data_IF_991168325525
#
_entry.id   IF_991168325525
#
_cell.length_a   1.000
_cell.length_b   1.000
_cell.length_c   1.000
_cell.angle_alpha   90.00
_cell.angle_beta   90.00
_cell.angle_gamma   90.00
#
_symmetry.space_group_name_H-M   'P 1'
#
loop_
_entity.id
_entity.type
_entity.pdbx_description
1 polymer ?
#
# COMPACT_ATOMS: atom_id res chain seq x y z
N UNK A 1 -25.67 5.53 -11.98
CA UNK A 1 -25.21 4.45 -11.30
C UNK A 1 -26.70 3.38 -10.50
N UNK A 2 -27.35 4.03 -10.06
CA UNK A 2 -28.78 3.16 -9.76
C UNK A 2 -29.42 2.36 -10.50
N UNK A 3 -28.99 2.54 -12.13
CA UNK A 3 -30.08 2.21 -13.21
C UNK A 3 -29.38 1.49 -14.14
N UNK A 4 -28.22 1.25 -14.19
CA UNK A 4 -27.25 0.38 -14.63
C UNK A 4 -27.66 -1.46 -14.47
N UNK A 5 -28.12 -1.83 -15.28
CA UNK A 5 -27.93 -3.70 -15.36
C UNK A 5 -26.41 -4.45 -15.08
N UNK A 6 -26.18 -4.12 -14.70
CA UNK A 6 -24.30 -5.08 -14.98
C UNK A 6 -24.26 -6.88 -15.23
N UNK A 7 -25.55 -7.10 -14.88
CA UNK A 7 -25.93 -8.80 -14.72
C UNK A 7 -26.05 -8.91 -16.14
N UNK A 8 -27.09 -7.83 -17.07
CA UNK A 8 -27.55 -8.04 -18.15
C UNK A 8 -26.16 -7.65 -19.05
N UNK A 9 -25.70 -6.82 -18.50
CA UNK A 9 -24.24 -6.36 -19.24
C UNK A 9 -23.48 -7.75 -19.78
N UNK A 10 -22.79 -8.48 -18.37
CA UNK A 10 -22.00 -9.51 -18.44
C UNK A 10 -22.41 -11.31 -19.19
N UNK A 11 -23.93 -11.10 -19.39
CA UNK A 11 -24.64 -11.94 -19.83
C UNK A 11 -24.73 -11.89 -21.51
N UNK A 12 -24.09 -10.32 -22.01
CA UNK A 12 -24.45 -10.46 -22.84
C UNK A 12 -23.04 -9.72 -23.97
N UNK A 13 -22.12 -9.56 -23.44
CA UNK A 13 -20.70 -9.51 -23.39
C UNK A 13 -19.91 -10.34 -23.19
N UNK A 14 -18.61 -10.71 -23.82
CA UNK A 14 -17.47 -11.24 -23.58
C UNK A 14 -16.44 -10.81 -22.64
N UNK A 15 -16.23 -11.45 -21.47
CA UNK A 15 -15.05 -11.48 -20.98
C UNK A 15 -13.82 -12.08 -21.36
N UNK A 16 -13.06 -11.31 -22.17
CA UNK A 16 -11.66 -12.04 -22.82
C UNK A 16 -10.97 -12.97 -21.68
N UNK A 17 -10.96 -14.00 -21.64
CA UNK A 17 -10.11 -14.88 -20.45
C UNK A 17 -8.95 -15.66 -21.54
N UNK A 18 -9.03 -15.28 -22.41
CA UNK A 18 -8.04 -16.25 -23.86
C UNK A 18 -6.21 -15.90 -23.22
N UNK A 19 -6.01 -14.84 -22.65
CA UNK A 19 -4.80 -14.34 -22.69
C UNK A 19 -4.44 -14.66 -20.75
N UNK A 20 -5.06 -15.32 -20.28
CA UNK A 20 -4.99 -15.52 -18.81
C UNK A 20 -4.73 -17.36 -19.08
N UNK A 21 -3.30 -17.72 -18.46
CA UNK A 21 -3.24 -19.16 -19.11
C UNK A 21 -3.80 -19.82 -17.67
N UNK A 22 -4.48 -21.23 -18.15
CA UNK A 22 -5.48 -21.75 -16.61
C UNK A 22 -6.53 -20.56 -16.31
N UNK A 23 -7.50 -19.97 -16.65
CA UNK A 23 -8.11 -19.64 -15.98
C UNK A 23 -8.77 -19.68 -14.53
N UNK A 24 -8.99 -21.31 -14.66
CA UNK A 24 -9.23 -22.20 -13.81
C UNK A 24 -8.41 -22.53 -12.30
N UNK A 25 -7.73 -22.09 -12.25
CA UNK A 25 -6.68 -21.65 -11.39
C UNK A 25 -6.78 -20.56 -10.82
N UNK A 26 -7.06 -19.49 -11.12
CA UNK A 26 -6.88 -17.88 -10.65
C UNK A 26 -8.78 -17.91 -9.31
N UNK A 27 -8.53 -17.39 -8.51
CA UNK A 27 -9.58 -17.03 -7.59
C UNK A 27 -10.67 -15.51 -8.46
N UNK A 28 -11.63 -15.69 -8.42
CA UNK A 28 -12.49 -14.40 -8.97
C UNK A 28 -13.20 -13.50 -7.81
N UNK A 29 -13.42 -12.39 -7.70
CA UNK A 29 -14.41 -11.97 -6.56
C UNK A 29 -14.94 -10.62 -7.22
N UNK A 30 -16.05 -10.27 -6.99
CA UNK A 30 -16.62 -8.79 -7.56
C UNK A 30 -17.05 -8.08 -6.08
N UNK A 31 -17.34 -6.89 -6.32
CA UNK A 31 -18.35 -5.99 -5.99
C UNK A 31 -19.22 -5.51 -6.13
N UNK A 32 -20.35 -5.96 -5.45
CA UNK A 32 -21.96 -5.80 -5.73
C UNK A 32 -22.31 -4.33 -5.65
N UNK A 33 -23.11 -3.94 -6.99
CA UNK A 33 -23.83 -2.55 -6.53
C UNK A 33 -24.03 -1.81 -5.37
N UNK A 34 -24.71 -2.99 -4.24
CA UNK A 34 -24.95 -2.98 -3.06
C UNK A 34 -23.71 -2.62 -2.07
N UNK A 35 -22.52 -2.61 -2.85
CA UNK A 35 -21.03 -2.51 -1.91
C UNK A 35 -20.66 -3.71 -1.22
N UNK A 36 -21.40 -5.00 -1.49
CA UNK A 36 -21.43 -6.10 -0.75
C UNK A 36 -19.96 -6.64 -1.64
N UNK A 37 -19.09 -7.51 -0.99
CA UNK A 37 -17.73 -8.31 -1.83
C UNK A 37 -18.29 -9.75 -1.56
N UNK A 38 -18.14 -10.32 -2.79
CA UNK A 38 -18.31 -11.68 -3.02
C UNK A 38 -17.27 -12.67 -3.73
N UNK A 39 -16.85 -13.56 -3.40
CA UNK A 39 -15.81 -14.54 -4.69
C UNK A 39 -16.89 -15.61 -5.02
N UNK A 40 -16.30 -16.32 -6.43
CA UNK A 40 -16.77 -17.37 -6.95
C UNK A 40 -16.57 -18.50 -6.14
N UNK A 41 -17.81 -19.15 -6.01
CA UNK A 41 -17.90 -20.68 -5.10
C UNK A 41 -17.62 -21.82 -6.07
N UNK A 42 -17.03 -21.56 -7.30
CA UNK A 42 -16.58 -22.08 -8.70
C UNK A 42 -15.85 -21.96 -9.25
N UNK A 43 -15.33 -23.02 -10.02
CA UNK A 43 -13.80 -22.10 -10.83
C UNK A 43 -14.50 -21.84 -12.01
N UNK A 44 -13.31 -20.97 -12.81
CA UNK A 44 -13.85 -19.92 -14.03
C UNK A 44 -12.56 -20.67 -14.90
N UNK A 45 -13.51 -21.24 -16.14
CA UNK A 45 -12.67 -21.59 -16.90
C UNK A 45 -12.77 -21.39 -18.28
N UNK A 46 -13.80 -20.81 -18.07
CA UNK A 46 -14.27 -20.09 -19.75
C UNK A 46 -15.07 -18.64 -19.20
N UNK A 47 -15.56 -17.74 -20.03
CA UNK A 47 -16.89 -16.76 -20.54
C UNK A 47 -18.06 -17.67 -19.56
N UNK A 48 -18.44 -18.74 -20.37
CA UNK A 48 -19.91 -19.41 -19.61
C UNK A 48 -19.79 -19.68 -18.46
N UNK A 49 -18.90 -20.52 -17.79
CA UNK A 49 -18.05 -20.85 -16.57
C UNK A 49 -18.72 -19.19 -15.37
N UNK A 50 -18.07 -18.44 -16.26
CA UNK A 50 -17.99 -16.92 -15.48
C UNK A 50 -18.96 -16.26 -15.41
N UNK A 51 -19.39 -16.53 -16.58
CA UNK A 51 -21.62 -15.83 -16.66
C UNK A 51 -22.60 -16.84 -15.67
N UNK A 52 -22.05 -17.96 -15.36
CA UNK A 52 -22.88 -18.79 -14.65
C UNK A 52 -22.67 -18.26 -13.07
N UNK A 53 -20.89 -18.32 -12.90
CA UNK A 53 -20.46 -17.68 -11.27
C UNK A 53 -21.14 -16.51 -11.07
N UNK A 54 -21.45 -16.06 -12.00
CA UNK A 54 -21.93 -14.27 -11.75
C UNK A 54 -23.80 -14.06 -11.96
N UNK A 55 -24.18 -14.81 -12.02
CA UNK A 55 -25.91 -14.88 -12.54
C UNK A 55 -26.40 -14.43 -11.32
N UNK A 56 -26.32 -14.51 -10.11
CA UNK A 56 -27.10 -13.68 -8.92
C UNK A 56 -26.95 -12.91 -8.53
N UNK A 57 -25.47 -12.19 -8.64
CA UNK A 57 -24.84 -11.00 -8.66
C UNK A 57 -25.24 -9.99 -9.29
N UNK A 58 -25.15 -8.87 -9.02
CA UNK A 58 -25.04 -7.56 -9.62
C UNK A 58 -23.62 -6.72 -9.49
N UNK A 59 -22.30 -7.50 -10.07
CA UNK A 59 -21.14 -6.99 -10.15
C UNK A 59 -21.01 -5.51 -10.51
N UNK A 60 -20.71 -4.81 -10.06
CA UNK A 60 -20.10 -3.28 -10.30
C UNK A 60 -18.73 -3.10 -10.88
N UNK A 61 -17.50 -4.10 -10.25
CA UNK A 61 -16.13 -4.31 -9.97
C UNK A 61 -16.19 -5.79 -10.43
N UNK A 62 -15.21 -6.24 -11.22
CA UNK A 62 -14.90 -7.67 -11.34
C UNK A 62 -13.13 -7.74 -11.16
N UNK A 63 -12.56 -8.43 -10.21
CA UNK A 63 -10.97 -8.68 -10.11
C UNK A 63 -11.17 -10.64 -9.73
N UNK A 64 -9.51 -10.88 -10.54
CA UNK A 64 -8.99 -12.08 -10.51
C UNK A 64 -7.41 -11.53 -9.60
N UNK A 65 -7.55 -13.15 -9.03
CA UNK A 65 -6.33 -13.32 -8.29
C UNK A 65 -4.83 -13.28 -9.26
N UNK A 66 -3.88 -12.54 -8.56
CA UNK A 66 -2.29 -12.17 -9.82
C UNK A 66 -1.57 -14.15 -9.64
N UNK A 67 -2.20 -14.32 -8.77
CA UNK A 67 -1.95 -15.90 -8.55
C UNK A 67 -2.52 -16.90 -9.00
N UNK A 68 -2.09 -18.03 -9.13
CA UNK A 68 -2.47 -19.41 -9.95
C UNK A 68 -2.60 -20.34 -8.19
N UNK A 69 -3.41 -21.09 -8.37
CA UNK A 69 -3.68 -21.88 -7.14
C UNK A 69 -4.09 -23.11 -7.61
N UNK A 70 -3.73 -24.20 -7.02
CA UNK A 70 -4.28 -25.54 -6.90
C UNK A 70 -5.60 -25.88 -6.48
N UNK A 71 -6.08 -25.12 -5.44
CA UNK A 71 -7.25 -25.02 -5.15
C UNK A 71 -7.85 -23.30 -5.05
N UNK A 72 -7.97 -22.43 -6.07
CA UNK A 72 -8.16 -21.26 -5.84
C UNK A 72 -9.37 -20.83 -5.43
N UNK A 73 -10.32 -21.61 -5.09
CA UNK A 73 -11.76 -21.20 -4.19
C UNK A 73 -12.02 -21.41 -2.56
N UNK A 74 -11.24 -22.32 -1.92
CA UNK A 74 -11.28 -21.79 -0.76
C UNK A 74 -9.79 -21.51 -0.07
N UNK A 75 -8.90 -20.71 -0.73
CA UNK A 75 -7.65 -20.61 -0.04
C UNK A 75 -7.96 -19.68 1.35
N UNK A 76 -7.42 -20.55 2.07
CA UNK A 76 -7.38 -20.19 3.58
C UNK A 76 -6.69 -18.42 3.71
N UNK A 77 -6.95 -18.09 4.89
CA UNK A 77 -5.69 -16.79 5.29
C UNK A 77 -4.83 -17.16 5.57
N UNK A 78 -3.66 -16.04 5.01
CA UNK A 78 -2.53 -16.09 5.62
C UNK A 78 -1.83 -16.84 6.90
N UNK A 79 -3.04 -16.80 7.99
CA UNK A 79 -2.42 -16.59 9.29
C UNK A 79 -3.13 -18.04 9.70
N UNK A 80 -4.23 -19.12 8.64
CA UNK A 80 -4.61 -19.75 9.10
C UNK A 80 -4.08 -21.03 9.73
N UNK A 81 -3.80 -21.53 10.64
CA UNK A 81 -2.51 -22.38 10.96
C UNK A 81 -3.31 -23.80 11.09
N UNK A 82 -4.90 -23.55 10.82
CA UNK A 82 -5.36 -24.99 10.84
C UNK A 82 -6.06 -26.01 9.66
N UNK A 83 -5.57 -25.39 8.61
CA UNK A 83 -5.57 -25.53 7.20
C UNK A 83 -4.43 -26.06 6.76
N UNK A 84 -3.97 -26.70 5.81
CA UNK A 84 -2.74 -27.06 4.91
C UNK A 84 -2.77 -25.91 4.24
N UNK A 85 -1.32 -25.56 3.84
CA UNK A 85 -1.15 -24.14 2.97
C UNK A 85 -1.24 -24.76 1.85
N UNK A 86 -1.93 -23.43 1.11
CA UNK A 86 -2.55 -23.93 -0.09
C UNK A 86 -1.16 -23.65 -1.31
N UNK A 87 -1.02 -24.58 -2.54
CA UNK A 87 -0.31 -24.58 -3.07
C UNK A 87 -0.42 -24.04 -4.33
N UNK A 88 0.69 -22.74 -4.33
CA UNK A 88 0.77 -21.79 -5.15
C UNK A 88 1.47 -22.30 -6.76
N UNK A 89 0.76 -21.99 -7.56
CA UNK A 89 1.14 -22.90 -9.12
C UNK A 89 1.75 -21.42 -10.45
N UNK A 90 1.16 -20.37 -9.82
CA UNK A 90 1.82 -18.91 -10.72
C UNK A 90 1.81 -18.04 -9.82
N UNK A 91 2.82 -17.13 -9.81
CA UNK A 91 2.49 -15.63 -9.99
C UNK A 91 3.12 -14.98 -10.95
N UNK A 92 1.40 -14.26 -11.57
CA UNK A 92 1.92 -13.16 -12.28
C UNK A 92 2.64 -11.94 -12.12
N UNK A 93 3.87 -11.74 -12.58
CA UNK A 93 4.09 -10.11 -12.46
C UNK A 93 3.58 -9.26 -12.73
N UNK A 94 2.69 -8.72 -11.74
CA UNK A 94 1.84 -7.52 -12.35
C UNK A 94 1.89 -5.84 -12.16
N UNK A 95 2.26 -4.97 -12.50
CA UNK A 95 2.23 -3.39 -12.05
C UNK A 95 1.27 -2.86 -12.30
N UNK A 96 0.24 -1.98 -11.40
CA UNK A 96 -0.54 -1.38 -11.03
C UNK A 96 0.05 0.32 -11.20
N UNK A 97 0.08 1.05 -12.33
CA UNK A 97 0.11 2.26 -12.54
C UNK A 97 -1.10 3.10 -12.79
N UNK A 98 -1.30 4.05 -11.82
CA UNK A 98 -2.37 4.93 -11.13
C UNK A 98 -1.91 6.35 -10.70
N UNK A 99 -3.08 7.20 -11.41
CA UNK A 99 -2.23 8.86 -11.44
C UNK A 99 -3.83 9.47 -11.00
N UNK A 100 -3.46 9.34 -10.09
CA UNK A 100 -5.35 10.41 -9.35
C UNK A 100 -5.10 11.92 -9.14
N UNK A 101 -6.14 12.78 -9.62
CA UNK A 101 -7.23 12.33 -9.97
C UNK A 101 -7.61 12.00 -11.14
N UNK A 102 -8.31 11.47 -11.49
CA UNK A 102 -8.94 11.02 -13.65
C UNK A 102 -9.04 11.97 -14.01
N UNK A 103 -8.00 12.42 -14.84
CA UNK A 103 -8.14 13.59 -16.25
C UNK A 103 -6.96 13.34 -17.37
N UNK A 104 -7.19 14.10 -18.22
CA UNK A 104 -6.47 13.60 -19.44
C UNK A 104 -4.76 13.38 -19.23
N UNK A 105 -4.39 14.36 -18.93
CA UNK A 105 -3.04 14.43 -18.30
C UNK A 105 -2.39 13.34 -17.31
N UNK A 106 -3.24 13.27 -16.52
CA UNK A 106 -2.70 12.00 -15.39
C UNK A 106 -2.91 10.71 -16.35
N UNK A 107 -3.87 10.29 -17.08
CA UNK A 107 -4.23 9.39 -17.46
C UNK A 107 -2.84 9.09 -18.50
N UNK A 108 -2.28 10.29 -19.62
CA UNK A 108 -1.22 10.98 -20.18
C UNK A 108 0.12 10.32 -19.25
N UNK A 109 -0.03 10.92 -18.26
CA UNK A 109 1.29 10.62 -17.57
C UNK A 109 1.58 9.27 -17.31
N UNK A 110 0.41 8.51 -16.83
CA UNK A 110 0.03 7.10 -16.57
C UNK A 110 0.46 6.09 -17.87
N UNK A 111 0.02 6.52 -18.74
CA UNK A 111 0.55 5.87 -20.35
C UNK A 111 1.79 6.01 -20.59
N UNK A 112 2.66 7.14 -20.39
CA UNK A 112 4.09 7.01 -20.58
C UNK A 112 4.66 6.25 -19.63
N UNK A 113 4.38 6.23 -18.57
CA UNK A 113 5.15 5.88 -17.18
C UNK A 113 5.13 4.45 -17.77
N UNK A 114 3.82 4.12 -18.41
CA UNK A 114 3.39 2.59 -18.08
C UNK A 114 4.59 1.80 -19.43
N UNK A 115 4.45 2.71 -20.47
CA UNK A 115 5.51 2.35 -21.85
C UNK A 115 7.03 2.34 -21.19
N UNK A 116 7.45 3.35 -20.75
CA UNK A 116 8.58 3.23 -20.46
C UNK A 116 8.84 2.21 -19.23
N UNK A 117 7.90 2.20 -18.23
CA UNK A 117 8.15 0.83 -17.79
C UNK A 117 8.64 -0.27 -18.48
N UNK A 118 7.35 -0.77 -19.04
CA UNK A 118 7.41 -2.21 -20.54
C UNK A 118 8.93 -2.01 -21.02
N UNK A 119 9.09 -0.43 -20.90
CA UNK A 119 10.51 -0.95 -22.02
C UNK A 119 11.87 -1.09 -21.12
N UNK A 120 11.78 -0.76 -19.80
CA UNK A 120 12.97 -0.78 -18.63
C UNK A 120 12.96 -2.36 -18.67
N UNK A 121 11.36 -2.92 -18.48
CA UNK A 121 11.19 -4.47 -17.86
C UNK A 121 12.17 -5.36 -19.18
N UNK A 122 12.09 -5.27 -20.41
CA UNK A 122 12.48 -5.58 -21.59
C UNK A 122 13.72 -5.74 -21.72
N UNK A 123 14.21 -4.78 -20.72
CA UNK A 123 15.86 -4.33 -21.22
C UNK A 123 16.55 -5.10 -20.07
N UNK A 124 16.11 -5.45 -18.82
CA UNK A 124 16.22 -5.88 -18.06
C UNK A 124 15.92 -7.37 -17.43
N UNK A 125 15.04 -7.76 -17.76
CA UNK A 125 14.56 -9.16 -17.69
C UNK A 125 13.82 -10.03 -18.57
N UNK A 126 14.12 -11.36 -18.78
CA UNK A 126 13.69 -11.80 -19.52
C UNK A 126 12.33 -12.45 -19.55
N UNK A 127 10.91 -11.39 -19.00
CA UNK A 127 9.71 -11.75 -19.02
C UNK A 127 8.82 -11.65 -19.84
N UNK A 128 8.23 -12.65 -19.93
CA UNK A 128 6.68 -12.83 -21.42
C UNK A 128 6.00 -11.84 -21.07
N UNK A 129 5.70 -10.50 -21.87
CA UNK A 129 4.25 -9.77 -21.75
C UNK A 129 3.27 -10.52 -22.34
N UNK A 130 3.03 -10.69 -21.26
CA UNK A 130 0.96 -11.57 -21.18
C UNK A 130 -0.24 -10.31 -21.62
N UNK A 131 -0.04 -9.22 -21.08
CA UNK A 131 -1.15 -8.41 -21.60
C UNK A 131 -0.83 -7.16 -21.06
N UNK A 132 -1.33 -5.80 -21.66
CA UNK A 132 -1.79 -4.70 -21.16
C UNK A 132 -2.89 -3.92 -21.29
N UNK A 133 -3.30 -3.96 -19.93
CA UNK A 133 -4.96 -3.14 -19.69
C UNK A 133 -4.89 -1.69 -19.64
N UNK A 134 -5.77 -1.13 -20.16
CA UNK A 134 -6.24 0.36 -19.47
C UNK A 134 -7.35 -0.09 -17.85
N UNK A 135 -7.08 0.27 -16.73
CA UNK A 135 -7.92 0.08 -15.66
C UNK A 135 -9.63 0.57 -15.92
N UNK A 136 -9.58 0.98 -16.83
CA UNK A 136 -10.87 2.05 -17.08
C UNK A 136 -11.23 2.75 -15.95
N UNK A 137 -10.49 3.23 -15.53
CA UNK A 137 -10.39 4.72 -14.65
C UNK A 137 -9.20 5.39 -14.78
N UNK A 138 -8.28 5.54 -13.63
CA UNK A 138 -6.79 6.29 -13.90
C UNK A 138 -5.68 5.89 -14.72
N UNK A 139 -5.47 4.74 -14.78
CA UNK A 139 -4.34 4.22 -15.52
C UNK A 139 -4.35 2.72 -16.24
N UNK A 140 -3.04 2.48 -16.09
CA UNK A 140 -2.98 0.79 -16.61
C UNK A 140 -2.22 -0.21 -15.95
N UNK A 141 -2.32 -1.23 -16.15
CA UNK A 141 -2.19 -2.82 -15.92
C UNK A 141 -0.69 -3.22 -16.72
N UNK A 142 0.35 -3.65 -16.38
CA UNK A 142 1.22 -4.48 -16.81
C UNK A 142 1.26 -5.85 -16.52
N UNK A 143 0.70 -6.79 -16.89
CA UNK A 143 1.01 -8.20 -16.83
C UNK A 143 2.27 -9.14 -17.32
N UNK A 144 3.10 -9.62 -16.87
CA UNK A 144 4.17 -10.52 -17.25
C UNK A 144 4.10 -11.73 -16.78
N UNK A 145 4.28 -13.10 -17.70
CA UNK A 145 4.73 -14.53 -17.22
C UNK A 145 6.49 -14.54 -16.76
N UNK A 146 6.90 -14.60 -15.52
CA UNK A 146 7.93 -15.66 -15.75
C UNK A 146 8.42 -16.45 -15.97
N UNK A 147 8.95 -16.90 -16.99
CA UNK A 147 9.60 -18.49 -17.52
C UNK A 147 10.21 -19.09 -16.67
N UNK A 148 10.86 -18.67 -15.46
CA UNK A 148 11.59 -19.17 -14.69
C UNK A 148 10.68 -19.65 -13.85
N UNK A 149 11.12 -21.35 -13.84
CA UNK A 149 9.85 -21.80 -12.72
C UNK A 149 10.57 -22.44 -11.48
N UNK A 150 11.51 -22.05 -11.19
CA UNK A 150 12.57 -22.41 -10.31
C UNK A 150 12.17 -22.56 -8.72
N UNK A 151 10.79 -21.31 -8.82
CA UNK A 151 10.70 -21.19 -7.54
C UNK A 151 9.30 -22.07 -6.80
N UNK A 152 8.69 -22.08 -8.06
CA UNK A 152 7.62 -23.22 -7.87
C UNK A 152 7.78 -24.52 -8.27
N UNK A 153 9.22 -24.69 -8.59
CA UNK A 153 9.45 -26.46 -8.27
C UNK A 153 9.81 -26.93 -6.36
N UNK A 154 9.87 -25.99 -5.70
CA UNK A 154 10.03 -26.40 -4.41
C UNK A 154 8.87 -26.67 -3.63
N UNK A 155 8.87 -27.57 -2.91
CA UNK A 155 7.69 -28.61 -2.12
C UNK A 155 6.79 -28.09 -1.43
N UNK A 156 7.65 -28.04 -0.54
CA UNK A 156 6.77 -27.11 0.88
C UNK A 156 5.91 -25.90 -0.12
N UNK A 157 4.81 -25.54 0.22
CA UNK A 157 3.75 -24.88 0.00
C UNK A 157 3.95 -23.05 0.16
N UNK A 158 4.41 -22.98 1.69
CA UNK A 158 4.86 -22.19 2.40
C UNK A 158 5.97 -21.55 2.08
N UNK A 159 6.92 -22.50 2.00
CA UNK A 159 8.23 -22.08 1.59
C UNK A 159 8.27 -21.40 -0.03
N UNK A 160 7.53 -22.09 -0.67
CA UNK A 160 7.04 -21.88 -2.25
C UNK A 160 7.09 -20.11 -2.18
N UNK A 161 5.99 -19.82 -1.49
CA UNK A 161 4.94 -19.01 -1.30
C UNK A 161 5.90 -17.91 -0.61
N UNK A 162 6.80 -17.94 0.53
CA UNK A 162 7.49 -16.87 1.11
C UNK A 162 8.51 -16.71 -0.33
N UNK A 163 8.99 -17.77 -0.70
CA UNK A 163 10.13 -17.50 -2.06
C UNK A 163 10.14 -16.77 -2.93
N UNK A 164 8.58 -16.87 -3.38
CA UNK A 164 8.01 -16.16 -4.69
C UNK A 164 8.04 -14.75 -4.27
N UNK A 165 7.22 -14.46 -2.84
CA UNK A 165 7.11 -12.93 -1.94
C UNK A 165 8.61 -12.58 -1.83
N UNK A 166 9.42 -13.32 -1.53
CA UNK A 166 10.78 -12.60 -1.46
C UNK A 166 10.98 -12.09 -3.22
N UNK A 167 11.28 -13.15 -3.90
CA UNK A 167 11.49 -12.57 -5.16
C UNK A 167 11.07 -11.06 -5.92
N UNK A 168 9.73 -11.35 -5.59
CA UNK A 168 8.88 -9.90 -6.02
C UNK A 168 9.08 -8.62 -5.61
N UNK A 169 9.46 -8.99 -4.19
CA UNK A 169 9.51 -7.89 -3.51
C UNK A 169 10.94 -7.06 -4.08
N UNK A 170 12.16 -7.87 -4.38
CA UNK A 170 13.55 -7.60 -5.20
C UNK A 170 13.26 -7.04 -6.29
N UNK A 171 12.21 -7.77 -6.98
CA UNK A 171 11.84 -6.75 -8.45
C UNK A 171 11.15 -5.46 -8.21
N UNK A 172 9.94 -5.45 -7.11
CA UNK A 172 9.50 -4.34 -6.96
C UNK A 172 10.53 -3.22 -6.25
N UNK A 173 11.62 -3.52 -5.31
CA UNK A 173 11.97 -2.61 -4.73
C UNK A 173 13.23 -2.22 -5.90
N UNK A 174 13.79 -3.01 -7.06
CA UNK A 174 14.36 -2.41 -8.27
C UNK A 174 13.52 -1.64 -9.20
N UNK A 175 12.57 -1.70 -9.48
CA UNK A 175 11.39 -0.61 -10.35
C UNK A 175 11.45 0.63 -9.33
N UNK A 176 10.95 0.57 -8.36
CA UNK A 176 11.03 1.54 -6.78
C UNK A 176 12.44 2.79 -7.59
N UNK A 177 13.65 1.95 -7.44
CA UNK A 177 14.58 2.91 -7.67
C UNK A 177 15.18 3.07 -8.70
N UNK A 178 14.79 2.24 -9.86
CA UNK A 178 14.45 2.78 -11.43
C UNK A 178 13.53 4.32 -11.58
N UNK A 179 12.79 4.62 -10.20
CA UNK A 179 11.81 6.27 -10.44
C UNK A 179 10.21 5.23 -10.94
N UNK A 180 10.01 4.34 -11.05
CA UNK A 180 8.79 4.23 -11.58
C UNK A 180 7.90 4.30 -10.80
N UNK A 181 6.49 4.46 -10.79
CA UNK A 181 5.88 4.76 -9.94
C UNK A 181 4.49 3.63 -9.95
N UNK A 182 4.27 2.86 -9.14
CA UNK A 182 3.52 1.57 -9.28
C UNK A 182 3.06 1.13 -7.93
N UNK A 183 1.59 0.95 -8.02
CA UNK A 183 0.94 0.43 -6.36
C UNK A 183 1.91 -0.96 -6.30
N UNK A 184 2.98 -1.06 -5.00
CA UNK A 184 3.79 -1.66 -4.39
C UNK A 184 2.97 -2.89 -3.54
N UNK A 185 1.38 -2.83 -3.38
CA UNK A 185 1.18 -3.77 -3.04
C UNK A 185 0.14 -5.09 -4.00
N UNK A 186 0.76 -4.50 -5.32
CA UNK A 186 0.24 -5.49 -6.54
C UNK A 186 0.94 -6.73 -6.78
N UNK A 187 2.19 -5.86 -7.02
CA UNK A 187 3.42 -6.78 -7.55
C UNK A 187 3.89 -8.00 -6.77
N UNK A 188 4.46 -7.37 -4.96
CA UNK A 188 4.71 -8.48 -3.89
C UNK A 188 4.16 -9.12 -3.40
N UNK A 189 2.47 -9.11 -3.60
CA UNK A 189 1.44 -10.16 -2.37
C UNK A 189 0.94 -11.07 -3.59
N UNK A 190 0.90 -12.10 -2.67
CA UNK A 190 0.34 -13.42 -3.91
C UNK A 190 -0.81 -13.72 -3.80
N UNK A 191 -1.67 -12.56 -2.73
CA UNK A 191 -2.83 -13.13 -2.63
C UNK A 191 -3.49 -11.60 -2.84
N UNK A 192 -3.23 -10.96 -3.79
CA UNK A 192 -3.97 -9.95 -4.26
C UNK A 192 -4.58 -10.25 -5.64
N UNK A 193 -5.33 -9.19 -6.00
CA UNK A 193 -6.41 -9.28 -6.76
C UNK A 193 -6.31 -7.90 -8.03
N UNK A 194 -6.47 -8.16 -8.72
CA UNK A 194 -6.76 -7.21 -9.87
C UNK A 194 -7.59 -7.08 -10.67
N UNK A 195 -8.32 -5.95 -11.17
CA UNK A 195 -9.10 -6.04 -12.44
C UNK A 195 -8.73 -6.76 -13.16
N UNK A 196 -9.89 -7.49 -14.03
CA UNK A 196 -10.07 -8.17 -14.80
C UNK A 196 -10.43 -7.54 -15.91
N UNK A 197 -9.46 -7.43 -17.06
CA UNK A 197 -9.94 -6.73 -18.54
C UNK A 197 -11.00 -7.39 -19.33
N UNK A 198 -11.84 -6.64 -19.45
CA UNK A 198 -13.36 -7.06 -20.18
C UNK A 198 -14.22 -6.50 -19.57
N UNK A 199 -14.10 -6.16 -18.10
CA UNK A 199 -15.64 -5.81 -16.85
C UNK A 199 -15.28 -4.02 -17.21
N UNK A 200 -16.53 -3.92 -16.29
CA UNK A 200 -16.56 -2.33 -16.49
C UNK A 200 -16.10 -2.03 -15.26
N UNK A 201 -15.81 -0.85 -14.54
CA UNK A 201 -15.10 0.12 -13.70
C UNK A 201 -16.57 0.85 -13.33
N UNK A 202 -17.20 0.07 -12.14
CA UNK A 202 -17.84 0.45 -11.30
C UNK A 202 -18.53 1.94 -11.30
N UNK A 203 -17.24 3.01 -11.08
CA UNK A 203 -17.37 4.11 -10.46
C UNK A 203 -17.30 5.13 -11.67
N UNK A 204 -16.53 4.89 -13.04
CA UNK A 204 -16.42 5.37 -14.06
C UNK A 204 -17.50 4.95 -14.88
N UNK A 205 -17.80 3.94 -15.25
CA UNK A 205 -18.44 3.19 -16.41
C UNK A 205 -17.82 3.08 -17.12
N UNK A 206 -16.19 3.17 -17.05
CA UNK A 206 -15.65 3.04 -18.50
C UNK A 206 -15.31 0.95 -18.18
N UNK A 207 -15.04 0.86 -19.62
CA UNK A 207 -14.43 -0.32 -19.64
C UNK A 207 -12.67 -0.40 -18.88
N UNK A 208 -12.27 -1.75 -18.47
CA UNK A 208 -10.96 -2.30 -18.36
C UNK A 208 -10.87 -2.90 -19.61
N UNK A 209 -9.96 -2.39 -20.61
CA UNK A 209 -9.67 -3.46 -21.43
C UNK A 209 -7.98 -3.80 -22.01
N UNK A 210 -8.45 -5.11 -22.60
CA UNK A 210 -6.46 -4.58 -23.31
C UNK A 210 -6.78 -3.81 -24.62
N UNK A 211 -5.01 -4.01 -24.49
CA UNK A 211 -4.98 -2.76 -25.55
C UNK A 211 -3.02 -3.43 -26.13
N UNK A 212 -2.59 -3.21 -27.03
CA UNK A 212 -1.40 -3.70 -27.99
C UNK A 212 -0.75 -2.55 -27.28
N UNK A 213 0.30 -2.84 -27.65
CA UNK A 213 1.94 -1.60 -27.55
C UNK A 213 1.75 -0.55 -28.55
N UNK A 214 1.06 -1.00 -29.42
CA UNK A 214 0.94 0.08 -30.51
C UNK A 214 0.18 1.31 -29.81
N UNK A 215 -0.84 0.97 -29.48
CA UNK A 215 -2.15 1.85 -28.60
C UNK A 215 -1.42 2.19 -27.49
N UNK A 216 -0.35 1.75 -27.06
CA UNK A 216 -0.04 2.42 -25.71
C UNK A 216 1.26 3.65 -26.10
N UNK A 217 1.85 2.95 -27.43
CA UNK A 217 2.69 3.99 -27.99
C UNK A 217 2.25 5.45 -28.54
N UNK A 218 0.81 5.28 -28.52
CA UNK A 218 0.44 6.78 -29.16
C UNK A 218 -0.46 7.76 -27.66
N UNK A 219 -0.65 9.25 -28.27
CA UNK A 219 -0.87 9.72 -27.64
C UNK A 219 -2.79 9.49 -26.69
N UNK A 220 -2.81 9.58 -25.12
CA UNK A 220 -4.07 9.35 -24.86
C UNK A 220 -5.33 9.44 -25.45
N UNK A 221 -4.96 10.80 -25.89
CA UNK A 221 -6.80 11.58 -26.48
C UNK A 221 -7.07 11.16 -27.84
N UNK A 222 -6.05 10.56 -28.71
CA UNK A 222 -6.26 9.81 -29.74
C UNK A 222 -6.89 8.61 -29.76
N UNK A 223 -7.54 8.17 -28.52
CA UNK A 223 -8.35 7.25 -28.59
C UNK A 223 -8.91 6.49 -27.16
N UNK A 224 -8.76 7.65 -26.57
CA UNK A 224 -9.52 7.67 -25.02
C UNK A 224 -10.98 6.89 -25.38
N UNK A 225 -11.42 8.12 -26.37
CA UNK A 225 -12.23 8.54 -26.45
C UNK A 225 -13.58 6.91 -26.94
N UNK A 226 -12.89 6.11 -27.80
CA UNK A 226 -13.02 4.89 -28.05
C UNK A 226 -13.41 4.00 -27.19
N UNK A 227 -12.75 4.19 -25.96
CA UNK A 227 -13.50 3.31 -25.16
C UNK A 227 -14.71 3.53 -24.86
N UNK A 228 -15.37 2.16 -24.45
CA UNK A 228 -16.58 1.98 -24.32
C UNK A 228 -16.72 2.51 -22.85
N UNK A 229 -17.70 3.51 -22.89
CA UNK A 229 -18.37 4.30 -21.73
C UNK A 229 -19.69 3.74 -21.30
N UNK A 230 -20.24 3.36 -20.54
CA UNK A 230 -21.92 2.38 -19.97
C UNK A 230 -22.79 3.41 -19.17
N UNK A 231 -22.10 4.41 -18.49
CA UNK A 231 -22.83 5.34 -17.90
C UNK A 231 -22.75 6.69 -18.68
N UNK A 232 -23.83 7.57 -18.54
CA UNK A 232 -24.34 8.56 -19.06
C UNK A 232 -23.51 9.81 -18.36
N UNK A 233 -22.76 10.94 -19.13
CA UNK A 233 -22.41 11.92 -19.17
C UNK A 233 -21.00 11.79 -18.08
N UNK A 234 -19.95 10.81 -18.67
CA UNK A 234 -18.69 10.43 -17.97
C UNK A 234 -17.89 11.39 -18.71
N UNK A 235 -17.69 12.49 -18.25
CA UNK A 235 -16.32 13.24 -19.45
C UNK A 235 -15.26 13.32 -18.18
N UNK A 236 -13.92 13.15 -19.19
CA UNK A 236 -12.45 12.91 -18.36
C UNK A 236 -12.04 13.98 -18.49
N UNK A 237 -11.99 14.68 -17.30
CA UNK A 237 -11.45 16.22 -17.68
C UNK A 237 -10.29 16.51 -18.19
N UNK A 238 -9.78 17.37 -19.04
CA UNK A 238 -8.54 17.68 -19.27
C UNK A 238 -7.47 17.83 -18.75
N UNK A 239 -7.98 18.64 -17.72
CA UNK A 239 -6.91 18.84 -16.28
C UNK A 239 -7.19 18.44 -15.12
N UNK A 240 -6.28 17.82 -14.24
CA UNK A 240 -6.99 17.38 -12.86
C UNK A 240 -7.19 18.61 -12.39
N UNK A 241 -8.53 18.37 -11.55
CA UNK A 241 -9.54 19.40 -10.73
C UNK A 241 -8.71 18.54 -9.59
N UNK A 242 -8.16 19.81 -8.82
CA UNK A 242 -7.90 19.56 -7.55
C UNK A 242 -9.62 20.05 -6.83
N UNK A 243 -10.32 18.83 -5.94
CA UNK A 243 -11.12 19.26 -5.30
C UNK A 243 -10.58 20.17 -4.32
N UNK A 244 -11.48 20.90 -3.94
CA UNK A 244 -10.94 22.34 -2.44
C UNK A 244 -11.11 20.77 -1.29
N UNK A 245 -10.77 20.34 -0.93
CA UNK A 245 -11.10 19.70 0.73
C UNK A 245 -11.81 20.42 1.75
N UNK A 246 -13.19 20.22 1.58
CA UNK A 246 -14.05 20.57 2.44
C UNK A 246 -13.54 20.95 3.94
N UNK A 247 -12.94 22.06 3.80
CA UNK A 247 -12.37 22.76 4.81
C UNK A 247 -13.59 23.28 5.80
N UNK A 248 -13.76 22.58 7.18
CA UNK A 248 -14.74 22.83 7.92
C UNK A 248 -14.16 24.31 8.46
N UNK A 249 -15.20 25.37 8.31
CA UNK A 249 -14.66 26.96 8.97
C UNK A 249 -14.82 26.57 9.72
N UNK A 250 -12.93 27.04 10.35
CA UNK A 250 -13.49 27.69 11.69
C UNK A 250 -11.36 28.27 10.97
N UNK A 251 -11.21 29.54 10.66
CA UNK A 251 -10.06 30.53 11.04
C UNK A 251 -9.38 30.54 10.25
N UNK A 252 -9.21 31.88 9.50
CA UNK A 252 -8.54 32.84 8.58
C UNK A 252 -7.21 32.36 7.75
N UNK A 253 -7.52 33.05 6.85
CA UNK A 253 -6.49 32.97 5.40
C UNK A 253 -5.06 33.50 5.97
N UNK A 254 -4.06 32.60 5.35
CA UNK A 254 -2.76 33.42 5.39
C UNK A 254 -2.34 32.95 3.55
N UNK A 255 -2.22 34.20 2.36
CA UNK A 255 -1.89 34.15 1.47
C UNK A 255 -0.61 33.81 1.29
N UNK A 256 0.41 33.26 0.89
CA UNK A 256 1.73 33.31 0.58
C UNK A 256 1.94 32.75 -1.00
N UNK A 257 2.00 33.19 -2.21
CA UNK A 257 2.53 32.52 -3.02
C UNK A 257 3.26 31.48 -3.10
N UNK A 258 2.91 30.45 -3.60
CA UNK A 258 4.00 29.47 -4.01
C UNK A 258 4.34 28.88 -5.32
N UNK A 259 5.18 29.29 -5.43
CA UNK A 259 5.88 28.86 -6.72
C UNK A 259 5.59 27.35 -7.11
N UNK A 260 5.44 27.18 -8.58
CA UNK A 260 5.60 26.11 -9.17
C UNK A 260 6.66 25.10 -8.73
N UNK A 261 6.14 24.06 -8.06
CA UNK A 261 7.25 23.01 -8.18
C UNK A 261 6.55 21.33 -8.10
N UNK A 262 7.33 21.09 -8.93
CA UNK A 262 6.97 19.28 -9.19
C UNK A 262 5.98 18.46 -7.80
N UNK A 263 4.91 17.98 -7.97
CA UNK A 263 4.50 17.75 -7.39
C UNK A 263 4.69 16.57 -7.38
N UNK A 264 6.05 15.38 -6.62
CA UNK A 264 6.66 14.24 -6.15
C UNK A 264 5.35 13.98 -5.80
N UNK A 265 5.28 12.63 -5.63
CA UNK A 265 4.07 11.69 -4.89
C UNK A 265 5.05 11.09 -3.59
N UNK A 266 5.43 11.83 -2.40
CA UNK A 266 5.77 11.18 -1.44
C UNK A 266 5.18 9.77 -1.06
N UNK A 267 6.02 9.19 -0.87
CA UNK A 267 5.94 7.67 -0.68
C UNK A 267 5.83 7.94 1.09
N UNK A 268 5.05 7.69 1.67
CA UNK A 268 5.22 7.59 3.65
C UNK A 268 5.70 6.48 4.07
N UNK A 269 7.03 6.59 4.85
CA UNK A 269 7.61 5.26 5.50
C UNK A 269 6.51 5.32 7.05
N UNK A 270 5.85 4.44 7.23
CA UNK A 270 5.29 4.13 8.33
C UNK A 270 6.08 2.75 9.49
N UNK A 271 6.45 3.35 10.53
CA UNK A 271 7.24 2.39 11.67
C UNK A 271 6.04 1.85 12.57
N UNK A 272 6.44 0.73 13.15
CA UNK A 272 5.44 0.05 13.89
C UNK A 272 6.25 0.32 15.36
N UNK A 273 5.20 0.64 15.88
CA UNK A 273 5.55 0.63 17.73
C UNK A 273 5.60 -0.60 18.42
N UNK A 274 5.88 -1.80 17.73
CA UNK A 274 6.00 -2.84 17.97
C UNK A 274 7.25 -3.32 18.02
N UNK A 275 8.53 -4.03 18.78
CA UNK A 275 9.20 -4.34 19.20
C UNK A 275 9.22 -6.04 18.13
N UNK A 276 10.08 -6.09 17.23
CA UNK A 276 10.15 -7.49 16.14
C UNK A 276 10.95 -8.32 17.40
N UNK A 277 10.32 -9.61 17.00
CA UNK A 277 11.02 -10.59 17.95
C UNK A 277 10.70 -10.70 19.52
N UNK A 278 9.35 -9.71 20.03
CA UNK A 278 8.92 -10.38 20.86
C UNK A 278 7.52 -10.32 20.95
N UNK A 279 7.07 -11.05 22.28
CA UNK A 279 5.20 -11.38 22.07
C UNK A 279 4.49 -10.21 22.09
N UNK A 280 5.17 -9.29 23.03
CA UNK A 280 4.15 -8.17 23.57
C UNK A 280 4.91 -7.14 24.18
N UNK A 281 5.95 -6.53 23.53
CA UNK A 281 6.77 -5.45 23.89
C UNK A 281 6.12 -4.51 22.97
N UNK A 282 6.32 -2.81 23.22
CA UNK A 282 6.10 -1.85 22.30
C UNK A 282 7.37 -0.59 22.84
N UNK A 283 7.27 0.50 21.99
CA UNK A 283 7.96 1.15 22.25
C UNK A 283 7.05 2.32 22.17
N UNK A 284 7.19 3.61 23.19
CA UNK A 284 6.48 4.79 22.77
C UNK A 284 6.63 5.82 21.59
N UNK A 285 6.19 5.61 21.07
CA UNK A 285 6.45 6.81 19.35
C UNK A 285 5.03 7.53 18.48
N UNK A 286 4.65 8.31 18.81
CA UNK A 286 3.54 9.50 18.37
C UNK A 286 3.68 10.38 17.91
N UNK A 287 2.85 11.20 17.11
CA UNK A 287 3.13 12.23 16.91
C UNK A 287 2.15 13.59 17.84
N UNK A 288 2.47 13.88 18.24
CA UNK A 288 1.07 15.32 19.16
C UNK A 288 0.13 15.75 18.41
N UNK A 289 -1.18 15.54 18.95
CA UNK A 289 -2.32 16.21 18.41
C UNK A 289 -1.63 17.79 18.23
N UNK A 290 -2.75 18.23 17.00
CA UNK A 290 -2.45 19.31 16.50
C UNK A 290 -2.78 20.58 17.28
N UNK A 291 -3.64 20.23 18.39
CA UNK A 291 -4.00 21.16 19.16
C UNK A 291 -2.66 21.64 20.40
N UNK A 292 -1.49 20.36 20.24
CA UNK A 292 -0.26 20.74 21.40
C UNK A 292 0.36 21.92 20.37
N UNK A 293 0.44 21.93 19.66
CA UNK A 293 1.35 22.83 18.45
C UNK A 293 2.11 22.27 18.43
N UNK A 294 3.65 23.48 18.36
CA UNK A 294 5.09 22.93 18.28
C UNK A 294 5.93 23.70 19.40
N UNK A 295 5.27 24.65 19.98
CA UNK A 295 6.28 26.08 20.86
C UNK A 295 6.19 25.22 21.79
N UNK A 296 7.02 25.95 23.26
CA UNK A 296 7.25 25.78 24.42
C UNK A 296 6.49 24.58 25.21
N UNK A 297 5.36 24.77 25.17
CA UNK A 297 4.11 24.18 25.69
C UNK A 297 4.30 23.08 25.51
N UNK A 298 3.99 22.68 23.71
CA UNK A 298 4.36 21.25 23.84
C UNK A 298 5.24 20.71 24.32
N UNK A 299 6.43 20.92 24.18
CA UNK A 299 8.01 20.34 25.10
C UNK A 299 7.51 20.27 26.24
N UNK A 300 6.87 21.48 27.30
CA UNK A 300 7.10 21.36 28.95
C UNK A 300 5.66 20.23 28.96
N UNK A 301 5.18 19.83 28.09
CA UNK A 301 4.00 18.57 28.52
C UNK A 301 4.82 17.63 28.73
N UNK A 302 5.47 17.10 27.02
CA UNK A 302 6.22 16.53 26.71
C UNK A 302 7.70 16.09 28.07
N UNK A 303 8.27 16.78 28.79
CA UNK A 303 9.32 16.96 29.87
C UNK A 303 8.29 16.44 31.01
N UNK A 304 6.98 16.72 31.15
CA UNK A 304 6.41 16.28 32.35
C UNK A 304 5.63 14.83 32.15
N UNK A 305 5.80 14.34 30.45
CA UNK A 305 5.29 13.17 30.79
C UNK A 305 6.79 12.70 31.00
N UNK A 306 8.06 12.92 30.23
CA UNK A 306 8.94 11.90 30.55
C UNK A 306 9.75 11.44 32.22
N UNK A 307 9.01 12.73 33.12
CA UNK A 307 9.64 12.79 34.55
C UNK A 307 8.45 12.23 35.15
N UNK A 308 7.33 12.13 34.91
CA UNK A 308 5.93 12.24 35.76
C UNK A 308 6.13 10.13 35.49
N UNK A 309 6.53 9.86 34.11
CA UNK A 309 6.38 8.31 33.93
C UNK A 309 7.29 7.71 33.91
N UNK A 310 8.40 8.48 34.35
CA UNK A 310 10.23 8.04 34.69
C UNK A 310 10.66 6.89 33.41
N UNK A 311 10.26 7.82 32.36
CA UNK A 311 10.50 7.43 31.03
C UNK A 311 12.09 7.34 30.59
N UNK A 312 12.92 6.53 30.09
CA UNK A 312 14.11 6.75 29.37
C UNK A 312 14.41 8.21 28.43
N UNK A 313 15.59 8.16 28.05
CA UNK A 313 15.73 9.12 27.21
C UNK A 313 15.11 9.50 25.75
N UNK A 314 14.29 10.69 26.04
CA UNK A 314 12.87 10.35 24.49
C UNK A 314 13.19 11.37 23.62
N UNK A 315 13.40 11.41 22.23
CA UNK A 315 14.02 11.93 21.27
C UNK A 315 12.91 12.97 20.22
N UNK A 316 13.03 14.19 19.80
CA UNK A 316 11.87 15.05 19.65
C UNK A 316 12.36 15.13 18.56
N UNK A 317 11.28 15.57 17.26
CA UNK A 317 11.32 15.42 16.11
C UNK A 317 10.32 16.43 15.68
N UNK A 318 10.11 17.02 14.13
CA UNK A 318 9.03 18.40 13.93
C UNK A 318 9.13 18.06 12.42
N UNK A 319 7.69 18.03 11.75
CA UNK A 319 7.61 18.27 10.62
C UNK A 319 7.19 19.84 10.21
N UNK A 320 7.85 20.82 10.90
CA UNK A 320 7.05 22.63 11.29
C UNK A 320 5.52 22.17 11.42
N UNK A 321 4.44 21.22 11.73
CA UNK A 321 3.29 21.47 12.07
C UNK A 321 3.13 20.66 13.89
N UNK A 322 3.96 19.62 14.14
CA UNK A 322 3.72 18.59 15.00
C UNK A 322 5.31 18.07 15.78
N UNK A 323 4.92 17.61 16.66
CA UNK A 323 5.83 17.03 17.38
C UNK A 323 5.95 15.74 16.96
N UNK A 324 7.17 14.88 16.54
CA UNK A 324 7.42 13.17 16.56
C UNK A 324 8.37 13.14 17.91
N UNK A 325 7.46 12.37 18.50
CA UNK A 325 7.91 11.87 19.97
C UNK A 325 8.67 10.43 19.93
N UNK A 326 9.59 9.98 20.37
CA UNK A 326 10.23 8.57 20.16
C UNK A 326 10.87 8.28 21.37
N UNK A 327 10.37 7.48 22.16
CA UNK A 327 11.15 7.14 23.68
C UNK A 327 11.28 5.35 23.11
N UNK A 328 12.67 5.26 23.08
CA UNK A 328 13.02 4.07 22.33
C UNK A 328 13.06 2.83 23.58
N UNK A 329 12.15 3.39 24.67
CA UNK A 329 12.26 2.18 25.97
C UNK A 329 11.54 1.01 25.24
N UNK A 330 11.75 -0.20 25.71
CA UNK A 330 10.89 -1.62 25.58
C UNK A 330 9.56 -1.36 27.04
N UNK A 331 8.66 -1.14 26.57
CA UNK A 331 7.41 -1.19 27.44
C UNK A 331 6.48 -2.65 26.64
N UNK A 332 5.63 -3.35 28.16
CA UNK A 332 4.55 -3.66 27.96
C UNK A 332 3.28 -3.23 27.47
N UNK A 333 2.84 -3.73 26.78
CA UNK A 333 1.24 -3.27 25.91
C UNK A 333 0.35 -2.55 26.58
N UNK A 334 0.23 -3.11 27.41
CA UNK A 334 -0.82 -2.67 28.86
C UNK A 334 0.23 -1.42 29.55
N UNK A 335 0.94 -1.34 29.81
CA UNK A 335 1.53 -0.32 30.27
C UNK A 335 1.55 1.39 29.42
N UNK A 336 2.06 1.27 27.65
CA UNK A 336 1.62 2.34 26.76
C UNK A 336 0.10 2.44 26.80
N UNK A 337 -0.76 1.18 26.89
CA UNK A 337 -2.22 1.43 26.77
C UNK A 337 -2.67 2.54 27.78
N UNK A 338 -2.34 2.55 28.76
CA UNK A 338 -2.69 3.71 30.33
C UNK A 338 -2.18 4.74 29.67
N UNK A 339 -0.96 4.79 29.53
CA UNK A 339 -0.18 6.07 28.89
C UNK A 339 -0.94 6.83 28.09
N UNK A 340 -1.13 6.44 27.23
CA UNK A 340 -1.75 6.70 25.64
C UNK A 340 -3.00 7.28 26.43
N UNK A 341 -4.04 6.79 27.06
CA UNK A 341 -5.14 7.02 27.92
C UNK A 341 -4.89 8.13 28.65
N UNK A 342 -4.14 8.28 29.45
CA UNK A 342 -4.12 9.88 30.52
C UNK A 342 -3.83 10.66 29.51
N UNK A 343 -2.79 10.61 28.71
CA UNK A 343 -2.30 11.71 27.62
C UNK A 343 -3.62 12.11 26.61
N UNK A 344 -4.62 11.41 26.53
CA UNK A 344 -5.83 12.02 25.93
C UNK A 344 -6.03 11.53 24.21
N UNK A 345 -4.49 10.34 24.09
CA UNK A 345 -4.60 9.29 23.26
C UNK A 345 -5.40 8.50 23.03
N UNK A 346 -6.62 8.37 23.34
CA UNK A 346 -7.26 7.56 23.17
C UNK A 346 -7.73 6.65 21.63
N UNK A 347 -7.87 6.98 20.61
CA UNK A 347 -7.39 6.27 19.22
C UNK A 347 -6.45 6.06 19.21
N UNK A 348 -5.28 5.97 19.51
CA UNK A 348 -3.85 5.24 19.30
C UNK A 348 -4.20 3.93 20.73
N UNK A 349 -4.58 4.47 21.91
CA UNK A 349 -4.82 3.34 23.02
C UNK A 349 -5.35 2.04 22.33
N UNK A 350 -6.95 3.01 21.83
CA UNK A 350 -7.85 1.58 21.68
C UNK A 350 -7.53 0.84 20.34
N UNK A 351 -6.27 1.24 19.20
CA UNK A 351 -5.41 0.55 18.16
C UNK A 351 -4.93 -0.71 18.82
N UNK A 352 -3.71 -0.21 19.60
CA UNK A 352 -2.87 -0.79 20.02
C UNK A 352 -3.33 -1.88 21.00
N UNK A 353 -4.63 -1.84 22.13
CA UNK A 353 -5.63 -2.31 22.60
C UNK A 353 -6.03 -3.92 21.69
N UNK A 354 -6.58 -3.55 20.42
CA UNK A 354 -7.00 -4.14 19.54
C UNK A 354 -5.99 -4.99 19.15
N UNK A 355 -5.31 -3.81 18.19
CA UNK A 355 -4.05 -5.13 17.43
C UNK A 355 -3.25 -5.06 17.14
N UNK A 356 -2.60 -4.96 19.18
CA UNK A 356 -1.51 -5.17 19.53
C UNK A 356 -0.23 -4.41 19.47
N UNK A 357 -0.16 -3.61 18.37
CA UNK A 357 0.60 -2.56 18.03
C UNK A 357 -0.52 -1.67 16.88
N UNK A 358 0.03 -0.04 16.70
CA UNK A 358 -0.31 0.74 15.72
C UNK A 358 1.09 1.20 15.07
N UNK A 359 1.09 1.95 13.78
CA UNK A 359 1.75 2.28 13.26
C UNK A 359 1.84 3.88 12.98
N UNK A 360 2.96 4.45 13.10
CA UNK A 360 3.10 5.84 13.09
C UNK A 360 3.84 6.34 12.05
N UNK A 361 3.41 7.35 11.43
CA UNK A 361 3.95 7.89 9.78
C UNK A 361 5.29 8.45 10.16
N UNK A 362 6.18 8.10 9.12
CA UNK A 362 7.30 9.37 9.38
C UNK A 362 7.17 9.72 7.50
N UNK A 363 7.72 10.91 7.75
CA UNK A 363 7.70 11.00 6.50
C UNK A 363 9.08 11.25 5.85
N UNK A 364 9.29 10.28 4.50
CA UNK A 364 11.14 10.32 4.24
C UNK A 364 10.73 8.92 2.87
N UNK A 365 11.68 9.69 2.00
CA UNK A 365 12.11 8.76 0.94
C UNK A 365 13.43 8.22 1.38
N UNK A 366 13.77 7.10 1.42
CA UNK A 366 14.61 6.24 1.80
C UNK A 366 15.98 6.01 -0.01
N UNK A 367 16.46 6.53 0.61
CA UNK A 367 17.64 5.93 -0.90
C UNK A 367 18.42 4.94 -1.28
N UNK A 368 19.12 4.57 -2.23
CA UNK A 368 19.97 3.44 -2.50
C UNK A 368 20.72 3.06 -1.28
N UNK A 369 21.43 3.92 -0.30
CA UNK A 369 22.38 3.33 0.71
C UNK A 369 21.54 3.42 1.81
N UNK A 370 20.10 3.40 1.64
CA UNK A 370 19.17 3.03 3.13
C UNK A 370 19.16 4.62 3.96
N UNK A 371 19.68 5.78 3.36
CA UNK A 371 19.38 6.62 3.86
C UNK A 371 17.86 7.21 3.75
N UNK A 372 17.77 7.96 4.77
CA UNK A 372 15.96 8.52 4.87
C UNK A 372 16.43 10.17 4.45
N UNK A 373 15.58 10.62 3.35
CA UNK A 373 15.24 11.85 2.97
C UNK A 373 13.77 13.04 3.15
N UNK A 374 14.02 13.54 4.01
CA UNK A 374 12.32 14.58 4.05
C UNK A 374 11.58 13.90 5.24
N UNK A 375 12.86 13.28 6.16
CA UNK A 375 12.31 12.83 7.62
C UNK A 375 12.12 14.46 8.59
N UNK A 376 11.32 13.79 9.41
CA UNK A 376 11.14 15.25 10.89
C UNK A 376 12.32 15.83 10.91
N UNK A 377 12.64 16.73 11.37
CA UNK A 377 14.27 17.34 11.66
C UNK A 377 13.92 17.13 13.40
N UNK A 378 15.25 16.89 13.50
CA UNK A 378 15.41 16.43 15.50
C UNK A 378 15.70 17.85 16.21
N UNK A 379 14.70 18.30 16.80
CA UNK A 379 15.05 19.30 18.07
C UNK A 379 15.63 19.23 18.98
N UNK A 380 15.36 18.05 19.76
CA UNK A 380 16.07 17.78 21.20
C UNK A 380 16.29 16.16 22.17
N UNK A 381 16.64 16.26 22.95
CA UNK A 381 16.97 15.01 23.59
C UNK A 381 15.77 15.56 25.33
N UNK A 382 15.17 15.24 25.29
CA UNK A 382 14.47 15.33 26.96
C UNK A 382 14.86 14.31 27.67
N UNK A 383 16.14 14.77 28.66
CA UNK A 383 16.97 13.81 29.57
C UNK A 383 15.48 12.73 30.39
N UNK A 384 15.77 11.60 30.50
CA UNK A 384 14.71 10.54 31.08
C UNK A 384 15.88 9.89 32.24
N UNK A 385 15.06 9.08 32.94
CA UNK A 385 15.92 7.79 33.95
C UNK A 385 16.65 6.67 33.07
N UNK A 386 17.93 6.54 32.59
CA UNK A 386 18.12 5.30 31.67
C UNK A 386 18.48 4.21 32.98
N UNK A 387 18.74 4.72 33.77
CA UNK A 387 19.40 3.36 34.97
C UNK A 387 18.72 2.34 34.95
N UNK A 388 17.51 1.75 34.33
CA UNK A 388 17.11 0.75 34.85
C UNK A 388 15.90 0.31 33.73
N UNK A 389 16.08 0.80 32.63
CA UNK A 389 15.51 1.14 31.81
C UNK A 389 15.87 -0.23 30.41
N UNK A 390 15.20 -0.95 29.93
CA UNK A 390 14.71 -1.78 28.61
C UNK A 390 14.90 -0.99 27.82
N UNK A 391 16.11 -1.00 26.61
CA UNK A 391 15.93 -0.56 25.38
C UNK A 391 15.43 -1.45 24.16
N UNK A 392 14.41 -1.10 22.89
CA UNK A 392 14.33 -1.25 21.85
C UNK A 392 15.23 -1.21 20.58
N UNK A 393 15.96 -2.07 20.39
CA UNK A 393 17.06 -2.20 19.66
C UNK A 393 16.30 -1.80 18.02
N UNK A 394 15.19 -2.16 17.65
CA UNK A 394 15.03 -1.60 16.64
C UNK A 394 14.42 0.05 16.93
N UNK A 395 14.08 0.49 17.59
CA UNK A 395 13.56 1.82 17.94
C UNK A 395 14.91 2.67 18.21
N UNK A 396 16.24 2.10 18.36
CA UNK A 396 17.29 3.24 18.52
C UNK A 396 17.73 2.83 16.79
N UNK A 397 17.71 1.81 16.28
CA UNK A 397 18.24 1.91 15.12
C UNK A 397 17.16 2.69 14.43
N UNK A 398 15.88 2.93 14.85
CA UNK A 398 15.67 4.01 14.01
C UNK A 398 15.51 5.23 13.84
N UNK A 399 15.89 5.70 15.03
CA UNK A 399 16.73 6.53 15.24
C UNK A 399 17.84 7.49 15.05
N UNK A 400 18.82 6.08 14.32
CA UNK A 400 20.26 6.26 13.55
C UNK A 400 19.65 6.57 12.09
N UNK A 401 18.53 6.01 11.68
CA UNK A 401 17.58 6.24 10.70
C UNK A 401 17.16 7.31 10.26
N UNK A 402 16.90 7.98 11.53
CA UNK A 402 16.51 10.13 11.63
C UNK A 402 17.46 10.90 11.88
N UNK A 403 18.80 9.88 11.71
CA UNK A 403 20.24 11.13 11.16
C UNK A 403 20.81 10.61 12.55
N UNK A 404 20.34 10.73 13.47
CA UNK A 404 21.19 10.74 14.97
C UNK A 404 21.96 9.46 14.98
N UNK A 405 23.29 10.15 15.42
CA UNK A 405 24.79 9.14 16.06
C UNK A 405 24.30 8.90 17.54
N UNK A 406 24.00 7.67 17.31
CA UNK A 406 23.42 6.78 18.99
C UNK A 406 24.29 5.64 19.26
N UNK A 407 25.06 5.67 19.90
CA UNK A 407 25.39 4.80 20.58
C UNK A 407 24.46 3.89 21.22
N UNK A 408 25.18 2.65 20.83
CA UNK A 408 23.45 1.82 21.22
C UNK A 408 24.31 1.43 22.57
N UNK A 409 23.68 1.72 23.82
CA UNK A 409 23.89 1.77 25.08
C UNK A 409 24.55 -0.20 25.46
N UNK A 410 25.45 -0.08 26.02
CA UNK A 410 26.09 -1.52 26.41
C UNK A 410 25.56 -1.56 27.79
N UNK A 411 24.74 -1.14 28.36
CA UNK A 411 24.29 -1.22 29.37
C UNK A 411 23.09 -0.82 29.61
N UNK A 412 22.32 -2.49 29.47
CA UNK A 412 21.01 -2.49 29.64
C UNK A 412 20.16 -3.82 29.11
N UNK A 413 18.81 -4.58 29.42
CA UNK A 413 18.80 -5.62 28.35
C UNK A 413 18.18 -5.37 27.34
N UNK A 414 18.72 -4.98 26.08
CA UNK A 414 18.34 -4.49 24.83
C UNK A 414 17.10 -5.98 24.48
N UNK A 415 15.82 -5.47 24.04
CA UNK A 415 14.27 -6.29 23.74
C UNK A 415 14.95 -6.42 22.15
N UNK A 416 14.28 -7.66 21.41
CA UNK A 416 13.72 -7.73 20.44
C UNK A 416 15.33 -7.38 19.39
N UNK A 417 14.90 -8.06 17.89
CA UNK A 417 15.71 -7.80 16.65
C UNK A 417 15.78 -6.17 16.70
N UNK A 418 17.09 -6.32 15.59
CA UNK A 418 17.64 -4.57 15.07
C UNK A 418 16.87 -3.91 14.75
N UNK A 419 16.55 -4.59 13.66
CA UNK A 419 15.64 -3.87 12.70
C UNK A 419 14.09 -3.40 13.07
N UNK A 420 14.09 -2.20 12.76
CA UNK A 420 12.32 -1.83 13.12
C UNK A 420 11.35 -2.38 11.93
N UNK A 421 10.34 -2.50 12.77
CA UNK A 421 9.12 -3.04 11.45
C UNK A 421 8.72 -1.65 10.40
N UNK A 422 9.04 -1.66 9.57
CA UNK A 422 8.42 -0.64 8.63
C UNK A 422 7.57 -1.17 7.10
N UNK A 423 6.96 0.23 6.94
CA UNK A 423 6.02 -0.07 5.74
C UNK A 423 5.95 1.02 4.76
N UNK A 424 6.30 1.03 3.86
CA UNK A 424 5.62 2.33 2.52
C UNK A 424 4.47 2.19 2.50
N UNK A 425 3.98 3.55 2.78
CA UNK A 425 2.37 3.96 2.33
C UNK A 425 2.09 5.19 1.68
N UNK A 426 1.37 4.84 0.34
CA UNK A 426 1.51 5.73 -0.84
C UNK A 426 0.09 6.58 -0.52
N UNK A 427 0.55 8.13 -0.15
CA UNK A 427 -0.10 9.20 0.09
C UNK A 427 -1.46 9.29 -1.02
N UNK A 428 -2.66 8.98 -0.34
CA UNK A 428 -4.11 9.43 -0.81
C UNK A 428 -4.38 10.79 -1.13
#
# INVERSE_FOLDING_TARGET
MKDFDFNQYYQNHEVDLSWLNKPSQHGFRWRCTNGSWRKSKRRVSSVDSFRKAITRDNPSDVYFSTSSWLEPIDLPNLNDETKPHPILLNHLIVFDIDFAPLSLENLERARLTTLDLHKWIEKNYDYELMSISFSGSKGFHLFYNDPDRSLFSIEDGKEREDAVRENRNKLLQEVLVAGFKVDPRITADTRRIIRLPGTIHGKTGLLCHRINIERLGTNIESWISDVPSFFDNMDIPKVAKVEPKKVNQAGKKVTKNLQQNDVEQSYMIEVSNHLPGTKDRTSLIFWTPYSWGTGELCLEQLEDLVKSQNLADSYIFSDGQRILFVCPEAFTRAKIVKLLDKIGMEKLSKTLATRKHYWVRISGIMNEDGNWYNEPKFISVIKGNNSKQNYSKAHLTLLTKLGLDIDIPQCGQSAGNTEPSIRMVVRD
#
